data_IF_472175906412
#
_entry.id   IF_472175906412
#
_cell.length_a   1.000
_cell.length_b   1.000
_cell.length_c   1.000
_cell.angle_alpha   90.00
_cell.angle_beta   90.00
_cell.angle_gamma   90.00
#
_symmetry.space_group_name_H-M   'P 1'
#
loop_
_entity.id
_entity.type
_entity.pdbx_description
1 polymer ?
#
# COMPACT_ATOMS: atom_id res chain seq x y z
N UNK A 1 9.34 14.78 -18.22
CA UNK A 1 8.54 13.89 -17.90
C UNK A 1 8.40 13.04 -19.28
N UNK A 2 8.84 12.02 -19.49
CA UNK A 2 8.09 11.03 -20.53
C UNK A 2 7.39 10.61 -20.37
N UNK A 3 6.83 9.66 -21.45
CA UNK A 3 5.37 9.20 -21.44
C UNK A 3 4.98 7.88 -20.75
N UNK A 4 6.02 7.40 -20.37
CA UNK A 4 5.97 5.90 -19.49
C UNK A 4 6.11 6.78 -17.48
N UNK A 5 6.51 8.03 -17.55
CA UNK A 5 6.15 8.82 -15.80
C UNK A 5 5.09 8.82 -16.02
N UNK A 6 4.39 9.38 -17.12
CA UNK A 6 2.78 9.90 -17.09
C UNK A 6 2.32 8.83 -16.98
N UNK A 7 2.23 7.64 -17.56
CA UNK A 7 1.58 6.55 -17.14
C UNK A 7 1.22 5.96 -15.73
N UNK A 8 2.50 5.89 -15.12
CA UNK A 8 2.81 5.99 -13.56
C UNK A 8 2.40 6.79 -12.81
N UNK A 9 1.87 8.31 -12.77
CA UNK A 9 1.53 9.26 -12.26
C UNK A 9 0.17 9.04 -12.92
N UNK A 10 -0.41 8.63 -13.73
CA UNK A 10 -1.79 8.18 -13.78
C UNK A 10 -2.17 7.39 -13.04
N UNK A 11 -1.56 6.06 -12.82
CA UNK A 11 -1.87 5.16 -12.15
C UNK A 11 -1.77 5.36 -10.49
N UNK A 12 -1.00 6.34 -10.05
CA UNK A 12 -0.55 6.86 -8.49
C UNK A 12 -2.02 7.67 -8.18
N UNK A 13 -2.63 8.36 -9.20
CA UNK A 13 -3.32 9.36 -8.92
C UNK A 13 -5.00 8.29 -8.63
N UNK A 14 -4.98 7.43 -9.91
CA UNK A 14 -6.24 6.59 -9.37
C UNK A 14 -6.02 5.68 -8.22
N UNK A 15 -4.74 4.87 -7.86
CA UNK A 15 -4.53 4.16 -6.30
C UNK A 15 -4.92 5.69 -5.66
N UNK A 16 -4.34 6.60 -5.50
CA UNK A 16 -5.21 7.47 -4.49
C UNK A 16 -6.69 8.22 -4.73
N UNK A 17 -7.68 7.57 -5.51
CA UNK A 17 -8.60 8.04 -5.73
C UNK A 17 -9.34 6.39 -5.10
N UNK A 18 -8.62 5.26 -5.11
CA UNK A 18 -9.27 4.07 -4.05
C UNK A 18 -8.97 4.29 -3.02
N UNK A 19 -7.70 4.85 -2.41
CA UNK A 19 -8.00 4.91 -1.35
C UNK A 19 -8.63 6.13 -0.48
N UNK A 20 -9.03 7.23 -0.79
CA UNK A 20 -10.24 7.92 -0.98
C UNK A 20 -11.34 7.92 -0.97
N UNK A 21 -12.04 6.63 -1.81
CA UNK A 21 -12.66 5.80 -1.90
C UNK A 21 -13.58 4.51 -0.43
N UNK A 22 -11.89 4.18 0.02
CA UNK A 22 -12.28 3.45 0.53
C UNK A 22 -12.40 4.06 2.11
N UNK A 23 -11.74 5.35 2.05
CA UNK A 23 -11.72 5.94 3.52
C UNK A 23 -13.05 6.39 3.34
N UNK A 24 -13.78 7.08 2.63
CA UNK A 24 -14.73 7.38 2.83
C UNK A 24 -16.10 5.76 2.95
N UNK A 25 -15.73 4.42 2.80
CA UNK A 25 -16.61 3.31 3.23
C UNK A 25 -16.58 3.37 4.80
N UNK A 26 -15.21 4.20 5.47
CA UNK A 26 -15.11 4.09 6.96
C UNK A 26 -16.49 5.34 7.41
N UNK A 27 -16.95 6.08 6.72
CA UNK A 27 -17.87 6.87 7.17
C UNK A 27 -19.06 6.82 7.18
N UNK A 28 -19.59 5.72 6.44
CA UNK A 28 -21.03 5.15 6.02
C UNK A 28 -21.54 4.21 7.22
N UNK A 29 -22.68 4.55 7.39
CA UNK A 29 -23.56 4.27 8.68
C UNK A 29 -22.73 2.56 8.66
N UNK A 30 -23.00 1.49 9.68
CA UNK A 30 -22.26 0.42 9.91
C UNK A 30 -22.89 -0.53 9.09
N UNK A 31 -24.48 -0.63 9.09
CA UNK A 31 -25.05 -1.28 8.14
C UNK A 31 -24.42 -1.60 6.10
N UNK A 32 -23.77 -0.53 6.04
CA UNK A 32 -23.44 -0.18 4.63
C UNK A 32 -22.14 -0.48 4.04
N UNK A 33 -21.22 -0.21 5.33
CA UNK A 33 -19.90 -0.35 5.08
C UNK A 33 -19.28 -1.95 5.21
N UNK A 34 -19.85 -2.52 5.13
CA UNK A 34 -19.13 -4.15 4.47
C UNK A 34 -19.93 -4.55 3.53
N UNK A 35 -20.59 -3.90 2.92
CA UNK A 35 -21.15 -4.15 1.62
C UNK A 35 -20.48 -3.55 0.59
N UNK A 36 -20.64 -2.37 0.83
CA UNK A 36 -19.74 -1.22 -0.04
C UNK A 36 -18.48 -1.43 0.21
N UNK A 37 -17.68 -1.77 1.10
CA UNK A 37 -16.60 -1.89 1.28
C UNK A 37 -16.23 -3.12 0.63
N UNK A 38 -16.82 -4.66 0.15
CA UNK A 38 -17.00 -5.47 -0.50
C UNK A 38 -16.62 -4.79 -2.00
N UNK A 39 -17.98 -4.46 -1.96
CA UNK A 39 -18.02 -4.50 -3.83
C UNK A 39 -17.00 -2.95 -4.28
N UNK A 40 -16.27 -2.34 -3.53
CA UNK A 40 -14.91 -1.76 -3.90
C UNK A 40 -13.98 -2.38 -3.83
N UNK A 41 -13.30 -3.67 -2.77
CA UNK A 41 -12.81 -4.31 -2.77
C UNK A 41 -12.36 -5.14 -3.32
N UNK A 42 -13.67 -5.65 -4.22
CA UNK A 42 -13.40 -6.54 -5.26
C UNK A 42 -13.19 -5.29 -6.87
N UNK A 43 -13.86 -4.31 -6.41
CA UNK A 43 -13.17 -3.36 -7.81
C UNK A 43 -11.75 -2.91 -8.05
N UNK A 44 -11.48 -2.97 -6.78
CA UNK A 44 -9.67 -2.38 -6.22
C UNK A 44 -8.90 -3.84 -7.13
N UNK A 45 -9.43 -4.92 -6.58
CA UNK A 45 -8.53 -6.40 -6.80
C UNK A 45 -8.79 -6.55 -8.77
N UNK A 46 -9.90 -6.48 -9.06
CA UNK A 46 -9.95 -6.40 -10.45
C UNK A 46 -9.00 -5.34 -11.64
N UNK A 47 -8.58 -4.56 -10.55
CA UNK A 47 -7.88 -3.26 -11.32
C UNK A 47 -6.96 -3.43 -11.99
N UNK A 48 -5.65 -4.55 -10.89
CA UNK A 48 -4.53 -5.02 -11.95
C UNK A 48 -5.10 -6.03 -13.16
N UNK A 49 -5.33 -7.07 -13.32
CA UNK A 49 -6.31 -7.46 -14.00
C UNK A 49 -6.84 -6.76 -15.46
N UNK A 50 -7.12 -5.76 -15.13
CA UNK A 50 -7.76 -4.77 -16.32
C UNK A 50 -6.92 -4.22 -16.88
N UNK A 51 -5.87 -3.53 -16.32
CA UNK A 51 -4.66 -2.57 -16.80
C UNK A 51 -3.55 -3.60 -16.47
N UNK A 52 -2.84 -3.69 -18.09
CA UNK A 52 -1.88 -4.81 -18.96
C UNK A 52 -0.58 -3.98 -18.22
N UNK A 53 -0.30 -2.40 -17.80
CA UNK A 53 1.03 -1.83 -17.08
C UNK A 53 1.09 -2.78 -15.80
N UNK A 54 0.15 -1.99 -15.13
CA UNK A 54 0.26 -2.87 -13.25
C UNK A 54 0.43 -4.41 -14.20
N UNK A 55 -0.46 -5.27 -14.90
CA UNK A 55 -0.36 -6.76 -14.66
C UNK A 55 0.97 -6.72 -15.20
N UNK A 56 2.16 -6.39 -15.55
CA UNK A 56 3.41 -6.86 -15.96
C UNK A 56 4.14 -6.10 -14.46
N UNK A 57 4.16 -5.65 -14.17
CA UNK A 57 5.02 -5.50 -12.37
C UNK A 57 5.24 -6.59 -12.26
N UNK A 58 6.68 -7.07 -11.78
CA UNK A 58 6.98 -7.83 -11.25
C UNK A 58 8.46 -7.57 -11.01
N UNK A 59 7.82 -8.02 -9.52
CA UNK A 59 8.93 -7.15 -8.58
C UNK A 59 8.91 -5.82 -7.57
N UNK A 60 10.39 -5.59 -7.40
CA UNK A 60 10.14 -3.83 -6.90
C UNK A 60 11.35 -3.11 -7.37
N UNK A 61 11.44 -2.24 -7.06
CA UNK A 61 12.35 -0.66 -7.34
C UNK A 61 12.49 -1.40 -9.21
N UNK A 62 13.39 -0.27 -9.87
CA UNK A 62 14.07 -0.51 -11.37
C UNK A 62 14.24 -1.30 -11.47
N UNK A 63 14.88 -2.34 -11.11
CA UNK A 63 15.47 -4.11 -11.52
C UNK A 63 14.48 -4.89 -11.00
N UNK A 64 13.18 -5.11 -10.76
CA UNK A 64 12.23 -5.67 -10.50
C UNK A 64 12.73 -7.29 -9.65
N UNK A 65 13.39 -6.35 -8.48
CA UNK A 65 13.58 -7.26 -7.74
C UNK A 65 12.74 -8.39 -6.44
N UNK A 66 12.79 -9.20 -6.09
CA UNK A 66 12.36 -9.72 -4.94
C UNK A 66 12.65 -8.84 -3.82
N UNK A 67 10.91 -8.93 -2.75
CA UNK A 67 11.16 -7.57 -1.65
C UNK A 67 11.77 -7.68 -0.84
N UNK A 68 12.88 -9.21 -0.66
CA UNK A 68 13.74 -9.44 0.69
C UNK A 68 15.33 -8.53 0.04
N UNK A 69 15.37 -8.89 -1.50
CA UNK A 69 17.01 -8.04 -2.28
C UNK A 69 16.24 -6.60 -2.22
N UNK A 70 15.53 -6.25 -2.35
CA UNK A 70 15.39 -5.00 -2.72
C UNK A 70 15.31 -4.34 -1.10
N UNK A 71 15.00 -4.67 -0.09
CA UNK A 71 14.96 -3.77 1.75
C UNK A 71 16.38 -4.33 1.34
N UNK A 72 17.15 -5.43 1.50
CA UNK A 72 18.19 -5.56 1.66
C UNK A 72 19.64 -4.41 1.08
N UNK A 73 19.24 -3.78 -0.10
CA UNK A 73 19.73 -2.67 -0.90
C UNK A 73 19.40 -1.67 -0.19
N UNK A 74 18.42 -1.26 0.59
CA UNK A 74 18.18 -0.12 0.73
C UNK A 74 18.51 0.02 2.52
N UNK A 75 19.15 -0.01 3.40
CA UNK A 75 19.34 0.27 4.52
C UNK A 75 18.42 0.55 5.30
N UNK A 76 17.96 2.26 5.15
CA UNK A 76 17.35 3.22 5.24
C UNK A 76 15.66 2.60 5.81
N UNK A 77 15.66 1.99 4.47
CA UNK A 77 14.00 0.85 4.73
C UNK A 77 14.72 0.07 5.35
N UNK A 78 15.16 -0.95 5.28
CA UNK A 78 15.32 -2.19 6.50
C UNK A 78 15.67 -1.49 7.45
N UNK A 79 16.15 -0.43 7.97
CA UNK A 79 16.32 -0.07 9.75
C UNK A 79 14.75 -0.13 10.35
N UNK A 80 13.75 1.36 9.22
CA UNK A 80 12.71 1.34 9.65
C UNK A 80 11.60 -0.19 9.16
N UNK A 81 12.15 -0.93 8.76
CA UNK A 81 11.08 -2.36 8.73
C UNK A 81 11.49 -2.66 10.35
N UNK A 82 12.87 -2.86 10.65
CA UNK A 82 12.65 -3.48 11.94
C UNK A 82 12.47 -2.46 13.02
N UNK A 83 12.67 -1.47 13.21
CA UNK A 83 11.85 -0.82 14.02
C UNK A 83 10.93 -0.53 14.04
N UNK A 84 10.03 -0.66 13.06
CA UNK A 84 8.80 -0.82 12.81
C UNK A 84 8.28 -2.11 13.62
N UNK A 85 8.92 -3.24 13.13
CA UNK A 85 8.29 -4.99 14.12
C UNK A 85 9.25 -4.33 14.74
N UNK A 86 10.36 -3.95 15.85
CA UNK A 86 10.69 -4.42 16.92
C UNK A 86 10.03 -3.55 17.76
N UNK A 87 9.60 -1.94 17.94
CA UNK A 87 9.19 -1.14 18.43
C UNK A 87 8.00 -0.53 18.34
N UNK A 88 7.15 -0.30 16.98
CA UNK A 88 5.94 0.63 16.87
C UNK A 88 4.97 -0.72 16.76
N UNK A 89 5.49 -1.66 16.04
CA UNK A 89 3.97 -3.04 16.14
C UNK A 89 3.92 -3.69 17.14
N UNK A 90 4.09 -3.59 17.90
CA UNK A 90 4.38 -4.74 19.38
C UNK A 90 3.42 -3.22 20.36
N UNK A 91 3.66 -1.60 20.02
CA UNK A 91 2.80 -0.95 21.23
C UNK A 91 1.59 -0.46 19.92
N UNK A 92 0.90 -0.37 18.93
CA UNK A 92 0.14 -0.42 18.21
C UNK A 92 -0.66 -2.28 18.45
N UNK A 93 0.08 -3.37 18.66
CA UNK A 93 -0.73 -4.85 18.77
C UNK A 93 -1.49 -4.27 20.58
N UNK A 94 -0.72 -3.84 21.44
CA UNK A 94 -1.21 -3.96 23.00
C UNK A 94 -2.30 -2.73 22.47
N UNK A 95 -2.00 -1.84 22.26
CA UNK A 95 -2.87 -0.53 21.72
C UNK A 95 -4.57 -1.34 21.41
N UNK A 96 -4.32 -2.24 20.66
CA UNK A 96 -5.78 -2.99 19.51
C UNK A 96 -5.78 -3.44 20.52
N UNK A 97 -5.21 -4.37 21.36
CA UNK A 97 -5.47 -5.25 22.28
C UNK A 97 -6.70 -4.81 23.34
N UNK A 98 -6.28 -3.58 23.76
CA UNK A 98 -6.31 -2.95 25.09
C UNK A 98 -8.23 -1.64 25.23
N UNK A 99 -8.19 -1.64 23.93
CA UNK A 99 -9.00 -0.74 23.60
C UNK A 99 -10.39 -1.40 23.05
N UNK A 100 -10.75 -2.48 22.70
CA UNK A 100 -12.09 -3.65 23.04
C UNK A 100 -12.71 -3.41 22.00
N UNK A 101 -12.66 -2.34 21.17
CA UNK A 101 -13.54 -2.11 19.89
C UNK A 101 -13.13 -2.66 18.94
N UNK A 102 -13.71 -2.92 17.61
CA UNK A 102 -14.03 -3.00 16.23
C UNK A 102 -12.48 -1.88 15.67
N UNK A 103 -11.32 -3.08 15.59
CA UNK A 103 -9.80 -2.29 15.31
C UNK A 103 -9.54 -1.84 13.73
N UNK A 104 -10.69 -2.56 13.41
CA UNK A 104 -10.38 -2.69 11.92
C UNK A 104 -9.43 -1.51 11.54
N UNK A 105 -9.44 -0.35 11.56
CA UNK A 105 -8.83 0.63 11.20
C UNK A 105 -7.47 0.78 11.63
N UNK A 106 -6.83 -0.05 12.67
CA UNK A 106 -5.76 0.23 13.15
C UNK A 106 -4.86 -1.03 12.85
N UNK A 107 -5.48 -2.51 12.39
CA UNK A 107 -5.05 -3.49 11.45
C UNK A 107 -4.45 -3.07 10.05
N UNK A 108 -5.17 -2.14 9.78
CA UNK A 108 -5.52 -1.88 8.40
C UNK A 108 -3.87 -0.92 8.66
N UNK A 109 -3.72 0.08 9.54
CA UNK A 109 -2.85 1.17 10.13
C UNK A 109 -1.64 0.21 9.88
N UNK A 110 -1.55 -0.51 10.86
CA UNK A 110 -0.66 -1.71 10.84
C UNK A 110 0.25 -2.33 9.57
N UNK A 111 -0.77 -2.63 8.71
CA UNK A 111 -0.46 -3.04 7.24
C UNK A 111 0.34 -2.24 6.78
N UNK A 112 -0.40 -0.74 6.37
CA UNK A 112 -0.13 0.10 5.45
C UNK A 112 1.58 1.04 5.76
N UNK A 113 1.69 0.89 7.24
CA UNK A 113 3.02 1.36 8.11
C UNK A 113 4.04 0.02 7.21
N UNK A 114 3.62 -0.91 7.30
CA UNK A 114 4.79 -2.40 6.98
C UNK A 114 4.72 -2.28 5.60
N UNK A 115 3.73 -2.05 4.76
CA UNK A 115 3.87 -2.40 3.40
C UNK A 115 4.21 -1.10 2.74
N UNK A 116 3.90 -0.12 3.39
CA UNK A 116 4.16 1.35 2.29
C UNK A 116 5.04 2.00 2.12
N UNK A 117 6.05 1.72 2.97
CA UNK A 117 7.35 2.49 2.33
C UNK A 117 8.21 1.43 1.38
N UNK A 118 8.43 0.40 1.34
CA UNK A 118 8.78 -0.19 0.59
C UNK A 118 8.27 -0.52 -1.09
N UNK A 119 6.87 0.20 -0.50
CA UNK A 119 6.19 0.09 -2.20
C UNK A 119 6.56 1.49 -2.57
N UNK A 120 6.22 2.44 -2.08
CA UNK A 120 6.47 3.70 -2.35
C UNK A 120 7.79 4.41 -2.81
N UNK A 121 9.35 3.56 -2.16
CA UNK A 121 10.24 4.10 -2.45
C UNK A 121 10.53 3.54 -3.44
N UNK A 122 10.06 1.92 -3.94
CA UNK A 122 10.42 0.95 -5.34
C UNK A 122 9.37 1.94 -6.24
N UNK A 123 8.40 2.62 -6.06
CA UNK A 123 7.48 3.47 -6.99
C UNK A 123 8.46 4.55 -7.70
N UNK A 124 9.21 5.37 -6.11
CA UNK A 124 9.84 6.23 -7.14
C UNK A 124 11.35 5.61 -8.02
N UNK A 125 11.68 4.83 -7.66
CA UNK A 125 12.77 4.02 -8.07
C UNK A 125 12.63 3.97 -9.73
N UNK A 126 11.33 3.61 -10.02
CA UNK A 126 10.72 3.11 -11.08
C UNK A 126 10.27 4.06 -12.00
N UNK A 127 9.90 5.44 -11.16
CA UNK A 127 9.53 6.58 -11.89
C UNK A 127 10.84 7.60 -12.26
N UNK A 128 11.70 7.36 -11.41
CA UNK A 128 13.29 7.89 -11.88
C UNK A 128 13.92 7.13 -12.96
N UNK A 129 13.75 5.65 -12.86
CA UNK A 129 14.37 5.05 -14.15
C UNK A 129 13.78 5.03 -15.11
N UNK A 130 12.27 5.59 -15.36
CA UNK A 130 11.24 5.76 -16.32
C UNK A 130 11.77 7.46 -17.08
N UNK A 131 13.04 7.80 -16.73
CA UNK A 131 13.47 9.12 -17.82
C UNK A 131 13.63 10.34 -16.85
#
# INVERSE_FOLDING_TARGET
MTSAQKVMVKNWVIGCVWLVAFAVVFQLPHEYRLKTGLVLGVLFSLWPLLNPEIRNWRGYGAEQQSLGDFIGRHGLLKLWMVGYCALVLPFLIYRIATLGGDSIGSYLLCFLLLVGPPFLVSEYERYQAAG
#
